data_IF_042311894982
#
_entry.id   IF_042311894982
#
_cell.length_a   1.000
_cell.length_b   1.000
_cell.length_c   1.000
_cell.angle_alpha   90.00
_cell.angle_beta   90.00
_cell.angle_gamma   90.00
#
_symmetry.space_group_name_H-M   'P 1'
#
loop_
_entity.id
_entity.type
_entity.pdbx_description
1 polymer ?
#
# COMPACT_ATOMS: atom_id res chain seq x y z
N UNK A 1 -3.91 -25.10 15.84
CA UNK A 1 -4.06 -24.83 17.48
C UNK A 1 -4.62 -25.67 18.21
N UNK A 2 -4.69 -26.01 19.16
CA UNK A 2 -5.79 -26.68 20.18
C UNK A 2 -7.03 -25.61 21.07
N UNK A 3 -8.23 -25.86 19.87
CA UNK A 3 -9.37 -24.80 20.61
C UNK A 3 -9.68 -24.75 22.22
N UNK A 4 -9.12 -26.04 22.78
CA UNK A 4 -9.18 -26.51 24.00
C UNK A 4 -8.26 -26.15 24.86
N UNK A 5 -7.18 -25.71 24.31
CA UNK A 5 -6.33 -25.05 25.74
C UNK A 5 -6.93 -23.86 26.47
N UNK A 6 -7.12 -24.25 28.50
CA UNK A 6 -7.31 -23.21 29.48
C UNK A 6 -6.19 -22.10 28.98
N UNK A 7 -5.22 -21.55 28.56
CA UNK A 7 -4.45 -20.99 28.58
C UNK A 7 -5.00 -19.91 27.03
N UNK A 8 -5.90 -20.28 26.43
CA UNK A 8 -6.60 -19.85 25.13
C UNK A 8 -8.49 -19.70 25.67
N UNK A 9 -8.63 -19.27 27.04
CA UNK A 9 -10.25 -18.99 27.34
C UNK A 9 -10.32 -17.92 26.75
N UNK A 10 -11.32 -17.23 26.08
CA UNK A 10 -11.62 -16.05 25.38
C UNK A 10 -11.99 -15.06 26.56
N UNK A 11 -12.63 -15.65 27.21
CA UNK A 11 -13.18 -15.08 28.43
C UNK A 11 -11.97 -14.42 29.57
N UNK A 12 -10.94 -15.28 29.71
CA UNK A 12 -10.26 -14.96 30.81
C UNK A 12 -9.12 -14.17 30.13
N UNK A 13 -8.89 -14.11 29.12
CA UNK A 13 -7.83 -13.36 27.92
C UNK A 13 -8.90 -11.39 27.82
N UNK A 14 -10.17 -11.46 27.83
CA UNK A 14 -11.17 -10.40 27.61
C UNK A 14 -11.21 -9.64 29.25
N UNK A 15 -11.05 -11.04 30.10
CA UNK A 15 -10.71 -10.07 31.49
C UNK A 15 -9.31 -9.33 32.01
N UNK A 16 -8.16 -10.08 31.52
CA UNK A 16 -7.31 -9.62 31.60
C UNK A 16 -6.75 -8.40 30.48
N UNK A 17 -7.61 -8.24 29.58
CA UNK A 17 -7.14 -6.63 28.73
C UNK A 17 -8.09 -5.76 29.42
N UNK A 18 -9.46 -6.17 30.05
CA UNK A 18 -9.79 -5.02 30.52
C UNK A 18 -9.47 -4.64 31.67
N UNK A 19 -8.66 -5.25 32.43
CA UNK A 19 -7.91 -5.15 33.84
C UNK A 19 -6.69 -4.36 33.20
N UNK A 20 -6.15 -4.50 32.41
CA UNK A 20 -4.65 -4.41 31.85
C UNK A 20 -5.02 -2.44 31.09
N UNK A 21 -5.97 -2.55 30.80
CA UNK A 21 -6.39 -1.29 29.93
C UNK A 21 -6.80 -0.25 31.06
N UNK A 22 -7.72 -0.29 31.79
CA UNK A 22 -7.85 0.05 33.27
C UNK A 22 -6.37 0.27 34.02
N UNK A 23 -5.56 -0.48 33.90
CA UNK A 23 -4.67 -0.16 34.65
C UNK A 23 -3.36 1.08 33.88
N UNK A 24 -3.41 0.55 32.69
CA UNK A 24 -2.66 1.74 31.46
C UNK A 24 -3.39 3.23 32.07
N UNK A 25 -4.26 3.30 31.78
CA UNK A 25 -5.71 4.36 31.62
C UNK A 25 -5.49 5.12 33.51
N UNK A 26 -5.66 4.16 34.40
CA UNK A 26 -5.28 4.94 35.83
C UNK A 26 -3.85 4.71 36.02
N UNK A 27 -2.61 4.32 35.35
CA UNK A 27 -1.82 4.29 35.63
C UNK A 27 -1.11 6.12 34.85
N UNK A 28 -1.71 6.11 33.61
CA UNK A 28 -1.35 7.93 33.48
C UNK A 28 -1.39 9.20 33.94
N UNK A 29 -1.81 8.83 35.24
CA UNK A 29 -1.68 10.45 35.73
C UNK A 29 -0.62 10.00 37.16
N UNK A 30 0.21 9.53 37.55
CA UNK A 30 1.33 9.18 38.24
C UNK A 30 2.55 9.17 37.71
N UNK A 31 3.54 9.95 38.28
CA UNK A 31 5.12 10.11 38.12
C UNK A 31 5.25 8.91 37.74
N UNK A 32 6.03 8.78 36.29
CA UNK A 32 6.63 7.24 36.19
C UNK A 32 8.72 7.27 36.24
N UNK A 33 8.97 6.13 36.13
CA UNK A 33 10.51 6.36 35.89
C UNK A 33 10.13 5.87 34.35
N UNK A 34 10.57 6.72 33.48
CA UNK A 34 11.03 6.28 31.98
C UNK A 34 10.84 5.01 31.45
N UNK A 35 11.61 4.30 32.25
CA UNK A 35 11.99 2.64 31.58
C UNK A 35 10.78 1.83 32.02
N UNK A 36 9.99 2.52 33.40
CA UNK A 36 8.50 1.83 33.80
C UNK A 36 7.75 1.76 32.53
N UNK A 37 7.31 3.23 32.57
CA UNK A 37 6.26 3.66 31.47
C UNK A 37 6.47 2.92 30.02
N UNK A 38 8.03 2.71 29.53
CA UNK A 38 8.43 2.22 28.09
C UNK A 38 8.07 0.93 28.36
N UNK A 39 8.27 -0.13 29.35
CA UNK A 39 7.54 -1.43 29.45
C UNK A 39 6.13 -1.78 29.74
N UNK A 40 5.75 -0.68 29.97
CA UNK A 40 3.83 -0.95 30.32
C UNK A 40 3.48 -0.69 29.13
N UNK A 41 3.50 0.39 28.19
CA UNK A 41 3.37 0.59 27.10
C UNK A 41 3.77 -0.57 26.07
N UNK A 42 4.84 -0.75 25.79
CA UNK A 42 4.71 -2.28 25.01
C UNK A 42 4.20 -3.34 25.15
N UNK A 43 3.98 -3.38 26.47
CA UNK A 43 3.11 -4.82 27.10
C UNK A 43 1.76 -4.64 26.72
N UNK A 44 1.09 -3.48 26.96
CA UNK A 44 0.09 -2.96 26.46
C UNK A 44 -0.19 -2.61 24.70
N UNK A 45 0.92 -2.85 24.19
CA UNK A 45 0.69 -2.58 22.60
C UNK A 45 0.66 -4.10 22.00
N UNK A 46 1.54 -4.86 22.52
CA UNK A 46 1.58 -6.53 22.29
C UNK A 46 0.15 -6.99 22.28
N UNK A 47 -0.59 -6.56 23.55
CA UNK A 47 -1.72 -7.40 23.91
C UNK A 47 -2.64 -7.12 22.43
N UNK A 48 -3.28 -5.45 22.19
CA UNK A 48 -3.76 -4.91 21.64
C UNK A 48 -3.75 -5.64 20.63
N UNK A 49 -2.34 -5.99 19.88
CA UNK A 49 -1.55 -6.22 18.56
C UNK A 49 -2.12 -7.65 18.41
N UNK A 50 -2.07 -8.20 19.72
CA UNK A 50 -2.30 -10.19 19.63
C UNK A 50 -3.85 -10.09 19.51
N UNK A 51 -4.75 -9.41 20.13
CA UNK A 51 -6.10 -9.43 19.14
C UNK A 51 -6.54 -8.76 17.91
N UNK A 52 -5.92 -7.86 17.76
CA UNK A 52 -5.43 -7.70 15.81
C UNK A 52 -5.47 -8.39 15.19
N UNK A 53 -4.25 -9.60 15.53
CA UNK A 53 -3.88 -10.48 14.76
C UNK A 53 -5.20 -11.98 14.71
N UNK A 54 -5.78 -11.77 15.78
CA UNK A 54 -6.69 -12.87 15.66
C UNK A 54 -7.79 -12.45 15.15
N UNK A 55 -7.80 -11.35 14.67
CA UNK A 55 -9.24 -10.57 13.75
C UNK A 55 -8.63 -11.19 12.47
N UNK A 56 -7.54 -10.51 12.47
CA UNK A 56 -6.84 -11.01 10.84
C UNK A 56 -7.05 -12.30 10.47
N UNK A 57 -6.76 -13.42 11.27
CA UNK A 57 -6.49 -14.80 10.90
C UNK A 57 -7.90 -15.59 10.40
N UNK A 58 -9.27 -14.64 10.81
CA UNK A 58 -10.79 -15.52 10.42
C UNK A 58 -10.74 -15.07 8.92
N UNK A 59 -10.25 -14.20 8.19
CA UNK A 59 -10.17 -13.54 7.06
C UNK A 59 -8.83 -14.45 6.18
N UNK A 60 -8.21 -14.98 6.85
CA UNK A 60 -6.70 -16.24 5.86
C UNK A 60 -7.73 -17.17 5.53
N UNK A 61 -7.31 -17.59 4.77
CA UNK A 61 -8.18 -19.18 3.73
C UNK A 61 -6.96 -19.90 4.60
N UNK A 62 -7.84 -21.08 4.53
CA UNK A 62 -6.98 -22.65 4.63
C UNK A 62 -5.48 -22.71 3.89
N UNK A 63 -5.83 -22.37 2.90
CA UNK A 63 -4.59 -22.48 2.18
C UNK A 63 -4.36 -21.20 1.24
N UNK A 64 -2.76 -20.73 1.37
CA UNK A 64 -2.19 -19.44 0.91
C UNK A 64 -1.54 -19.81 -0.51
N UNK A 65 -1.78 -18.88 -1.83
CA UNK A 65 -0.91 -19.18 -2.72
C UNK A 65 0.29 -18.73 -2.29
N UNK A 66 0.69 -19.90 -3.88
CA UNK A 66 2.45 -19.83 -3.02
C UNK A 66 3.40 -18.65 -3.83
N UNK A 67 2.79 -17.77 -4.81
CA UNK A 67 3.01 -16.54 -5.02
C UNK A 67 3.25 -15.55 -4.52
N UNK A 68 4.04 -14.97 -4.91
CA UNK A 68 4.67 -14.24 -4.12
C UNK A 68 3.84 -12.89 -3.85
N UNK A 69 3.44 -12.35 -4.39
CA UNK A 69 2.43 -10.93 -4.26
C UNK A 69 1.02 -11.65 -3.99
N UNK A 70 0.50 -12.64 -4.36
CA UNK A 70 -0.31 -13.07 -3.72
C UNK A 70 -0.64 -13.10 -2.32
N UNK A 71 0.60 -13.97 -1.64
CA UNK A 71 0.75 -14.27 -0.51
C UNK A 71 0.75 -12.67 0.24
N UNK A 72 1.72 -11.51 0.00
CA UNK A 72 1.36 -10.79 0.62
C UNK A 72 0.00 -9.62 0.39
N UNK A 73 -0.69 -9.99 -0.76
CA UNK A 73 -2.70 -9.52 -0.88
C UNK A 73 -3.44 -10.35 0.41
N UNK A 74 -3.21 -11.54 -0.18
CA UNK A 74 -3.90 -12.13 1.10
C UNK A 74 -3.88 -11.61 2.40
N UNK A 75 -2.49 -11.34 3.48
CA UNK A 75 -2.55 -10.50 4.64
C UNK A 75 -3.08 -9.11 4.47
N UNK A 76 -2.94 -8.50 3.30
CA UNK A 76 -3.09 -7.20 3.66
C UNK A 76 -4.70 -6.80 3.30
N UNK A 77 -5.56 -7.53 2.10
CA UNK A 77 -6.98 -7.65 2.32
C UNK A 77 -7.49 -8.18 3.47
N UNK A 78 -7.13 -9.64 4.11
CA UNK A 78 -7.16 -9.94 5.56
C UNK A 78 -7.48 -8.91 6.82
N UNK A 79 -6.01 -8.22 6.69
CA UNK A 79 -5.95 -6.62 7.64
C UNK A 79 -6.94 -5.61 7.23
N UNK A 80 -7.17 -5.26 6.07
CA UNK A 80 -8.44 -4.51 5.88
C UNK A 80 -9.68 -5.09 6.15
N UNK A 81 -10.23 -6.07 5.81
CA UNK A 81 -11.42 -6.56 6.44
C UNK A 81 -11.50 -6.81 7.82
N UNK A 82 -10.29 -6.80 8.67
CA UNK A 82 -10.65 -6.59 9.50
C UNK A 82 -10.46 -5.37 10.36
N UNK A 83 -10.13 -4.32 9.93
CA UNK A 83 -10.22 -3.44 10.22
C UNK A 83 -8.80 -2.97 10.91
N UNK A 84 -7.62 -3.50 10.52
CA UNK A 84 -6.60 -3.88 11.41
C UNK A 84 -5.43 -2.67 10.66
N UNK A 85 -5.50 -2.08 9.12
CA UNK A 85 -4.66 -1.62 8.75
C UNK A 85 -5.53 -0.75 7.61
N UNK A 86 -5.12 0.16 6.94
CA UNK A 86 -5.99 1.32 5.89
C UNK A 86 -5.06 1.40 4.58
N UNK A 87 -4.11 0.94 4.97
CA UNK A 87 -3.19 1.15 4.00
C UNK A 87 -1.91 -0.09 3.80
N UNK A 88 -1.52 -0.88 2.89
CA UNK A 88 -0.38 -1.47 2.83
C UNK A 88 0.47 -1.28 1.22
N UNK A 89 1.41 -1.35 1.58
CA UNK A 89 2.37 -1.76 0.29
C UNK A 89 2.52 -3.20 -0.11
N UNK A 90 2.63 -3.76 -1.45
CA UNK A 90 2.68 -4.80 -1.56
C UNK A 90 4.32 -4.69 -2.93
N UNK A 91 4.89 -5.37 -2.97
CA UNK A 91 6.28 -5.68 -3.69
C UNK A 91 6.29 -7.05 -4.84
N UNK A 92 6.61 -6.80 -6.11
CA UNK A 92 7.18 -7.66 -6.81
C UNK A 92 8.40 -7.13 -7.51
N UNK A 93 9.70 -7.31 -6.61
CA UNK A 93 11.00 -7.27 -7.60
C UNK A 93 11.29 -7.91 -8.65
N UNK A 94 13.00 -7.85 -8.71
CA UNK A 94 13.20 -8.35 -10.42
C UNK A 94 13.27 -7.40 -11.86
N UNK A 95 12.27 -6.25 -11.83
CA UNK A 95 12.15 -5.36 -12.78
C UNK A 95 13.43 -4.78 -13.05
N UNK A 96 14.50 -4.30 -12.13
CA UNK A 96 15.57 -3.97 -12.51
C UNK A 96 16.63 -4.71 -13.65
N UNK A 97 16.15 -4.84 -15.02
CA UNK A 97 17.06 -5.03 -15.90
C UNK A 97 17.87 -4.48 -16.74
N UNK A 98 18.67 -4.52 -16.03
CA UNK A 98 20.16 -4.06 -16.87
C UNK A 98 21.11 -5.18 -17.91
N UNK A 99 20.87 -6.14 -18.24
CA UNK A 99 20.94 -7.13 -19.24
C UNK A 99 19.87 -8.33 -19.47
N UNK A 100 19.32 -8.48 -20.36
CA UNK A 100 18.36 -9.46 -21.08
C UNK A 100 16.79 -9.20 -20.45
N UNK A 101 16.86 -8.05 -20.71
CA UNK A 101 15.73 -7.00 -20.22
C UNK A 101 13.99 -7.75 -20.95
N UNK A 102 14.15 -8.34 -22.32
CA UNK A 102 13.48 -8.72 -22.34
C UNK A 102 12.87 -10.12 -22.00
N UNK A 103 13.50 -10.53 -21.82
CA UNK A 103 13.42 -12.36 -21.23
C UNK A 103 13.43 -12.35 -19.46
N UNK A 104 13.31 -11.31 -18.68
CA UNK A 104 12.66 -11.03 -17.40
C UNK A 104 11.53 -10.22 -17.86
N UNK A 105 11.45 -9.12 -18.40
CA UNK A 105 9.89 -9.03 -18.32
C UNK A 105 9.37 -10.08 -19.02
N UNK A 106 9.15 -10.89 -19.79
CA UNK A 106 8.20 -11.60 -20.20
C UNK A 106 8.04 -12.65 -19.27
N UNK A 107 8.96 -13.18 -18.41
CA UNK A 107 8.49 -13.76 -17.27
C UNK A 107 7.59 -12.82 -16.13
N UNK A 108 8.13 -11.99 -15.61
CA UNK A 108 7.24 -10.85 -14.34
C UNK A 108 6.35 -10.36 -14.58
N UNK A 109 6.11 -10.13 -16.04
CA UNK A 109 4.89 -9.12 -16.28
C UNK A 109 3.93 -10.05 -16.29
N UNK A 110 3.71 -11.56 -16.81
CA UNK A 110 2.17 -12.42 -16.38
C UNK A 110 2.22 -12.72 -14.45
N UNK A 111 3.30 -12.73 -13.93
CA UNK A 111 3.12 -13.15 -12.57
C UNK A 111 2.93 -11.78 -11.70
N UNK A 112 3.44 -10.60 -12.50
CA UNK A 112 2.84 -8.89 -11.69
C UNK A 112 1.31 -9.12 -12.13
N UNK A 113 0.72 -9.53 -13.30
CA UNK A 113 -0.63 -9.12 -13.77
C UNK A 113 -1.42 -10.42 -12.88
N UNK A 114 -0.93 -11.41 -12.78
CA UNK A 114 -2.06 -12.57 -12.32
C UNK A 114 -1.97 -12.27 -10.79
N UNK A 115 -1.01 -11.62 -9.72
CA UNK A 115 -1.27 -11.01 -8.77
C UNK A 115 -1.83 -10.12 -8.65
N UNK A 116 -2.29 -8.93 -9.30
CA UNK A 116 -3.33 -8.04 -9.56
C UNK A 116 -4.63 -8.40 -9.22
N UNK A 117 -4.92 -8.96 -10.59
CA UNK A 117 -6.17 -10.16 -10.42
C UNK A 117 -6.16 -10.94 -9.31
N UNK A 118 -5.52 -11.38 -9.00
CA UNK A 118 -5.66 -12.04 -7.64
C UNK A 118 -5.72 -11.06 -6.32
N UNK A 119 -5.52 -9.92 -6.24
CA UNK A 119 -6.06 -8.49 -5.43
C UNK A 119 -7.06 -8.69 -5.70
N UNK A 120 -7.42 -7.92 -6.89
CA UNK A 120 -9.10 -7.31 -7.15
C UNK A 120 -10.15 -8.92 -6.73
N UNK A 121 -9.56 -10.16 -7.60
CA UNK A 121 -10.81 -11.22 -7.06
C UNK A 121 -10.89 -11.47 -5.51
N UNK A 122 -9.87 -11.59 -4.88
CA UNK A 122 -10.17 -11.92 -3.40
C UNK A 122 -10.74 -10.40 -2.61
N UNK A 123 -10.45 -9.35 -3.08
CA UNK A 123 -11.08 -8.14 -2.76
C UNK A 123 -12.53 -8.30 -2.73
N UNK A 124 -13.49 -8.79 -3.73
CA UNK A 124 -14.61 -9.03 -4.29
C UNK A 124 -14.78 -10.15 -3.53
N UNK A 125 -14.15 -11.34 -3.03
CA UNK A 125 -14.71 -12.31 -2.39
C UNK A 125 -14.77 -11.56 -0.73
N UNK A 126 -13.81 -10.78 -0.25
CA UNK A 126 -14.01 -10.15 1.34
C UNK A 126 -15.03 -9.05 1.11
N UNK A 127 -15.76 -8.92 -0.21
CA UNK A 127 -16.55 -7.71 -0.10
C UNK A 127 -15.50 -6.66 0.51
N UNK A 128 -14.71 -5.90 0.07
CA UNK A 128 -14.28 -4.36 0.17
C UNK A 128 -13.57 -4.34 -0.93
N UNK A 129 -14.52 -4.97 -1.99
CA UNK A 129 -13.51 -4.10 -3.73
C UNK A 129 -13.61 -2.65 -3.76
N UNK A 130 -15.10 -1.94 -3.36
CA UNK A 130 -15.73 -0.77 -3.26
C UNK A 130 -15.06 0.21 -2.10
N UNK A 131 -14.12 -0.30 -2.03
CA UNK A 131 -13.41 0.29 -0.60
C UNK A 131 -12.41 0.18 -1.23
N UNK A 132 -11.63 0.07 -1.98
CA UNK A 132 -10.34 -0.13 -2.15
C UNK A 132 -9.62 1.01 -3.35
N UNK A 133 -8.61 1.90 -3.16
CA UNK A 133 -7.54 2.08 -4.56
C UNK A 133 -6.45 1.53 -4.56
N UNK A 134 -5.87 1.20 -5.91
CA UNK A 134 -4.88 0.29 -6.17
C UNK A 134 -3.94 0.89 -6.71
N UNK A 135 -2.85 1.45 -6.58
CA UNK A 135 -2.05 2.26 -7.19
C UNK A 135 -0.33 1.15 -7.26
N UNK A 136 -0.36 1.20 -8.49
CA UNK A 136 0.56 0.25 -9.38
C UNK A 136 2.17 1.41 -9.70
N UNK A 137 3.09 1.54 -9.34
CA UNK A 137 3.77 2.49 -9.55
C UNK A 137 5.49 1.50 -9.35
N UNK A 138 6.34 2.20 -10.45
CA UNK A 138 7.54 2.09 -9.97
C UNK A 138 8.55 3.23 -9.57
N UNK A 139 9.61 3.26 -9.07
CA UNK A 139 10.21 4.48 -8.38
C UNK A 139 10.76 5.22 -9.58
N UNK A 140 10.98 4.44 -10.78
CA UNK A 140 11.84 4.86 -12.10
C UNK A 140 11.07 4.20 -13.29
N UNK A 141 11.46 4.77 -14.85
CA UNK A 141 11.19 4.04 -15.49
C UNK A 141 12.22 3.51 -16.26
N UNK A 142 12.34 2.75 -17.70
CA UNK A 142 13.22 2.52 -18.29
C UNK A 142 13.66 2.94 -19.71
N UNK A 143 15.11 3.38 -19.70
CA UNK A 143 15.26 3.73 -21.62
C UNK A 143 14.60 3.38 -22.49
N UNK A 144 14.30 4.00 -23.04
CA UNK A 144 13.82 3.83 -24.99
C UNK A 144 14.25 2.83 -25.78
N UNK A 145 15.60 2.68 -25.54
CA UNK A 145 17.38 2.01 -26.01
C UNK A 145 17.63 1.03 -25.39
N UNK A 146 18.02 -0.28 -25.87
CA UNK A 146 18.71 -1.38 -25.02
C UNK A 146 20.23 -0.68 -25.05
N UNK A 147 20.69 -0.88 -23.93
CA UNK A 147 22.68 -1.26 -23.64
C UNK A 147 22.62 -2.23 -23.92
N UNK A 148 24.46 -2.04 -24.06
CA UNK A 148 25.17 -3.17 -24.85
C UNK A 148 25.48 -4.80 -24.04
N UNK A 149 24.48 -4.78 -23.00
CA UNK A 149 23.90 -6.22 -21.94
C UNK A 149 22.22 -6.47 -22.78
N UNK A 150 21.52 -5.97 -24.18
CA UNK A 150 20.44 -6.15 -24.04
C UNK A 150 19.29 -5.93 -22.27
N UNK A 151 19.72 -5.31 -22.36
CA UNK A 151 19.31 -4.07 -20.87
C UNK A 151 19.13 -2.92 -21.27
N UNK A 152 18.01 -2.22 -20.44
CA UNK A 152 17.38 -1.29 -20.25
C UNK A 152 17.89 -0.15 -19.25
N UNK A 153 18.75 0.72 -18.83
CA UNK A 153 18.62 1.40 -17.99
C UNK A 153 17.80 1.73 -17.34
N UNK A 154 17.95 3.14 -16.49
CA UNK A 154 16.73 4.00 -15.36
C UNK A 154 16.60 4.73 -16.31
N UNK A 155 15.25 5.37 -16.27
CA UNK A 155 14.70 7.01 -17.14
C UNK A 155 13.86 7.36 -15.92
N UNK A 156 14.28 8.98 -16.18
CA UNK A 156 13.49 9.42 -15.13
C UNK A 156 11.86 9.59 -15.18
N UNK A 157 11.26 8.89 -16.67
CA UNK A 157 9.56 8.70 -16.65
C UNK A 157 9.27 7.49 -16.69
N UNK A 158 8.47 7.39 -15.63
CA UNK A 158 7.49 6.21 -15.57
C UNK A 158 6.13 6.21 -15.58
N UNK A 159 5.48 5.20 -15.54
CA UNK A 159 3.94 5.02 -15.49
C UNK A 159 3.47 5.11 -14.22
N UNK A 160 2.33 5.42 -13.82
CA UNK A 160 1.55 5.24 -12.27
C UNK A 160 0.07 4.81 -12.82
N UNK A 161 -0.29 3.80 -12.76
CA UNK A 161 -1.80 3.32 -12.66
C UNK A 161 -2.91 3.01 -11.51
N UNK A 162 -3.91 3.36 -11.45
CA UNK A 162 -4.61 3.68 -10.72
C UNK A 162 -6.21 2.82 -11.15
N UNK A 163 -6.45 1.73 -10.04
CA UNK A 163 -7.81 1.39 -10.08
C UNK A 163 -8.55 1.43 -8.72
N UNK A 164 -9.76 1.50 -9.07
CA UNK A 164 -10.46 1.27 -7.72
C UNK A 164 -11.67 2.33 -7.29
N UNK A 165 -11.88 2.61 -5.93
CA UNK A 165 -13.01 3.51 -5.82
C UNK A 165 -12.53 5.24 -6.00
N UNK A 166 -13.77 5.38 -6.80
CA UNK A 166 -13.17 6.89 -7.17
C UNK A 166 -12.78 7.40 -8.31
N UNK A 167 -11.78 6.06 -8.93
CA UNK A 167 -10.75 6.62 -10.05
C UNK A 167 -11.96 6.20 -11.62
N UNK A 168 -12.16 7.39 -12.36
CA UNK A 168 -12.54 6.90 -13.77
C UNK A 168 -11.51 6.74 -14.49
N UNK A 169 -12.07 5.18 -14.57
CA UNK A 169 -10.98 4.26 -15.60
C UNK A 169 -10.81 4.63 -17.15
N UNK A 170 -10.28 3.81 -17.61
CA UNK A 170 -10.10 3.63 -19.30
C UNK A 170 -9.54 5.07 -19.99
N UNK A 171 -8.65 5.08 -19.57
CA UNK A 171 -8.13 6.47 -20.19
C UNK A 171 -6.71 6.78 -19.33
N UNK A 172 -6.08 7.58 -20.66
CA UNK A 172 -4.21 7.82 -20.05
C UNK A 172 -4.19 9.56 -20.01
N UNK A 173 -3.18 9.85 -19.05
CA UNK A 173 -3.50 11.33 -18.27
C UNK A 173 -1.67 11.69 -18.81
N UNK A 174 -1.65 12.74 -19.36
CA UNK A 174 0.27 13.12 -19.64
C UNK A 174 0.69 11.98 -21.41
N UNK A 175 1.63 11.99 -21.75
CA UNK A 175 1.81 11.81 -22.58
C UNK A 175 3.51 12.05 -22.75
N UNK A 176 4.59 11.12 -22.95
CA UNK A 176 5.44 11.25 -23.81
C UNK A 176 5.45 12.16 -25.33
N UNK A 177 7.55 12.70 -25.54
CA UNK A 177 7.49 13.08 -26.91
C UNK A 177 8.06 11.73 -27.16
N UNK A 178 8.25 11.82 -28.42
CA UNK A 178 9.45 11.36 -29.73
C UNK A 178 10.67 10.69 -28.89
N UNK A 179 10.96 11.37 -27.84
CA UNK A 179 12.47 11.00 -27.37
C UNK A 179 12.18 10.54 -25.79
N UNK A 180 10.81 10.35 -25.64
CA UNK A 180 10.33 9.77 -24.45
C UNK A 180 10.65 10.43 -23.29
N UNK A 181 10.66 12.11 -23.29
CA UNK A 181 10.61 12.96 -21.82
C UNK A 181 8.84 13.79 -21.79
N UNK A 182 8.64 13.87 -20.93
CA UNK A 182 7.10 13.87 -20.38
C UNK A 182 6.68 15.08 -21.28
N UNK A 183 5.48 15.28 -22.06
CA UNK A 183 4.98 16.33 -22.52
C UNK A 183 4.26 17.20 -21.18
N UNK A 184 3.86 18.43 -21.18
CA UNK A 184 3.33 19.44 -19.97
C UNK A 184 1.80 19.24 -20.68
N UNK A 185 1.22 19.34 -20.05
CA UNK A 185 -0.53 18.81 -19.80
C UNK A 185 -0.85 20.08 -18.93
N UNK A 186 -2.22 20.33 -19.65
CA UNK A 186 -3.36 21.57 -18.87
C UNK A 186 -4.01 20.54 -17.66
N UNK A 187 -3.79 20.86 -16.26
CA UNK A 187 -4.53 19.96 -14.90
C UNK A 187 -5.85 20.17 -14.98
N UNK A 188 -6.39 21.12 -15.42
CA UNK A 188 -7.72 20.69 -16.01
C UNK A 188 -8.70 20.60 -16.74
N UNK A 189 -8.32 20.25 -17.71
CA UNK A 189 -8.98 19.73 -19.28
C UNK A 189 -8.07 18.04 -19.09
N UNK A 190 -7.00 17.82 -18.81
CA UNK A 190 -5.96 16.45 -18.69
C UNK A 190 -5.54 16.59 -20.40
N UNK A 191 -5.98 17.37 -20.83
CA UNK A 191 -5.48 17.35 -22.22
C UNK A 191 -3.76 17.88 -22.10
N UNK A 192 -3.26 17.58 -23.26
CA UNK A 192 -1.44 18.01 -23.40
C UNK A 192 -1.33 19.13 -24.05
N UNK A 193 -0.94 20.09 -23.63
CA UNK A 193 -0.49 21.42 -23.13
C UNK A 193 1.00 22.15 -23.25
N UNK A 194 2.03 22.38 -24.33
CA UNK A 194 2.89 22.38 -24.51
C UNK A 194 3.30 23.45 -24.11
N UNK A 195 2.82 24.82 -24.17
CA UNK A 195 3.18 25.91 -24.13
C UNK A 195 2.80 26.70 -22.53
N UNK A 196 1.72 26.26 -21.87
CA UNK A 196 1.04 26.79 -20.78
C UNK A 196 0.95 25.23 -19.69
N UNK A 197 1.36 24.40 -20.06
CA UNK A 197 0.54 23.18 -19.29
C UNK A 197 2.30 22.67 -18.44
N UNK A 198 1.82 21.87 -17.30
CA UNK A 198 2.99 21.43 -16.17
C UNK A 198 2.65 20.06 -16.78
N UNK A 199 4.39 19.52 -16.09
CA UNK A 199 4.34 18.23 -15.95
C UNK A 199 4.56 17.75 -14.90
N UNK A 200 3.47 16.39 -14.97
CA UNK A 200 3.38 15.31 -13.83
C UNK A 200 4.56 15.43 -13.03
N UNK A 201 4.51 15.57 -12.29
CA UNK A 201 5.52 14.87 -11.06
C UNK A 201 5.16 14.08 -10.08
N UNK A 202 5.51 13.46 -9.26
CA UNK A 202 5.20 12.71 -8.11
C UNK A 202 4.32 13.27 -6.82
N UNK A 203 4.75 14.55 -6.36
CA UNK A 203 4.06 15.50 -5.93
C UNK A 203 2.79 15.76 -6.04
N UNK A 204 2.22 15.90 -7.52
CA UNK A 204 0.86 15.90 -7.80
C UNK A 204 0.14 14.82 -7.46
N UNK A 205 0.81 13.98 -7.92
CA UNK A 205 0.09 12.17 -7.95
C UNK A 205 -0.34 12.21 -5.99
N UNK A 206 0.17 12.52 -5.78
CA UNK A 206 0.68 12.24 -4.18
C UNK A 206 -0.40 13.03 -3.06
N UNK A 207 -0.33 14.46 -3.80
CA UNK A 207 -1.53 15.20 -3.37
C UNK A 207 -2.80 14.91 -3.47
N UNK A 208 -2.95 14.52 -4.90
CA UNK A 208 -4.71 14.09 -5.22
C UNK A 208 -5.15 12.70 -4.37
N UNK A 209 -4.11 11.90 -4.35
CA UNK A 209 -4.47 10.62 -3.23
C UNK A 209 -4.33 11.19 -1.77
N UNK A 210 -3.95 11.80 -1.48
CA UNK A 210 -4.43 12.53 -0.09
C UNK A 210 -5.53 12.85 0.29
N UNK A 211 -6.28 14.15 -1.25
CA UNK A 211 -7.48 14.23 -1.39
C UNK A 211 -8.41 13.28 -1.61
N UNK A 212 -8.27 12.48 -2.17
CA UNK A 212 -8.87 10.99 -2.71
C UNK A 212 -8.97 10.24 -1.64
N UNK A 213 -7.96 10.47 -0.54
CA UNK A 213 -8.27 9.63 0.89
C UNK A 213 -8.97 10.32 1.87
N UNK A 214 -9.32 11.69 1.45
CA UNK A 214 -10.24 12.77 2.66
C UNK A 214 -8.60 13.62 3.60
N UNK A 215 -7.73 13.12 3.55
CA UNK A 215 -6.48 13.35 4.08
C UNK A 215 -5.73 14.30 4.42
N UNK A 216 -6.41 15.68 3.24
CA UNK A 216 -5.15 16.70 2.65
C UNK A 216 -5.32 17.59 3.77
N UNK A 217 -6.01 17.69 4.67
CA UNK A 217 -6.28 18.70 5.81
C UNK A 217 -5.60 18.13 6.80
N UNK A 218 -5.67 17.01 7.30
CA UNK A 218 -4.86 16.24 8.11
C UNK A 218 -3.87 17.08 8.89
N UNK A 219 -3.41 17.37 9.81
CA UNK A 219 -2.29 18.01 11.02
C UNK A 219 -1.00 17.64 10.41
N UNK A 220 -0.95 16.20 10.02
CA UNK A 220 0.44 15.73 9.40
C UNK A 220 0.84 15.65 8.08
N UNK A 221 -0.33 16.27 7.08
CA UNK A 221 -0.16 16.42 5.81
C UNK A 221 0.06 17.69 5.51
N UNK A 222 -0.25 18.55 6.60
CA UNK A 222 0.30 20.15 6.14
C UNK A 222 1.40 20.25 7.06
N UNK A 223 2.12 19.54 8.05
CA UNK A 223 2.94 19.42 8.59
C UNK A 223 4.34 19.06 7.56
N UNK A 224 3.52 17.70 6.11
CA UNK A 224 4.74 17.90 5.40
C UNK A 224 4.04 18.34 4.08
N UNK A 225 4.07 19.60 3.71
CA UNK A 225 3.57 19.89 2.11
C UNK A 225 4.36 19.30 1.10
N UNK A 226 3.59 18.89 0.13
CA UNK A 226 4.31 18.42 -1.00
C UNK A 226 4.49 19.63 -2.07
N UNK A 227 4.45 20.41 -1.55
CA UNK A 227 5.24 21.79 -2.85
C UNK A 227 4.45 21.77 -3.89
N UNK A 228 2.98 21.35 -3.58
CA UNK A 228 2.65 21.62 -4.81
C UNK A 228 2.12 22.53 -5.11
N UNK A 229 2.42 23.97 -6.39
CA UNK A 229 1.98 25.31 -6.88
C UNK A 229 1.19 25.11 -8.39
#
# INVERSE_FOLDING_TARGET
GNERSPYHDRFALDQIEATLREAHEANGTLPRLPRVERASNMLYAAQVNSKALQRVTQYIPKSIPKERLSQQAEIALASFKAGVCVSANLDIGQFDSHANNDKDQMKLIPEFLAGIAYVVRRAEELKIRDQLVIVIQSEMGRTPTYNNGNGKDHWSIGSIMFLGRGIKGNRVIGATDEKQFAVPFDPKSLATDAEKGIRIRPEHIHEALRELAGIADHPYSKKFPLGVK
#
